data_IF_304186179655
#
_entry.id   IF_304186179655
#
_cell.length_a   1.000
_cell.length_b   1.000
_cell.length_c   1.000
_cell.angle_alpha   90.00
_cell.angle_beta   90.00
_cell.angle_gamma   90.00
#
_symmetry.space_group_name_H-M   'P 1'
#
loop_
_entity.id
_entity.type
_entity.pdbx_description
1 polymer ?
#
# COMPACT_ATOMS: atom_id res chain seq x y z
N UNK A 1 -25.60 -8.67 0.33
CA UNK A 1 -24.46 -7.88 1.14
C UNK A 1 -23.09 -8.19 0.99
N UNK A 2 -21.92 -7.68 0.64
CA UNK A 2 -21.01 -8.13 0.75
C UNK A 2 -19.95 -8.27 2.21
N UNK A 3 -19.86 -9.69 2.35
CA UNK A 3 -19.15 -9.94 3.93
C UNK A 3 -17.77 -8.72 4.52
N UNK A 4 -18.01 -8.47 5.70
CA UNK A 4 -17.07 -7.87 6.40
C UNK A 4 -15.89 -8.95 6.67
N UNK A 5 -14.53 -8.74 5.02
CA UNK A 5 -13.38 -9.64 5.87
C UNK A 5 -12.26 -8.56 6.28
N UNK A 6 -11.63 -9.43 6.88
CA UNK A 6 -9.89 -8.49 6.55
C UNK A 6 -9.96 -6.95 7.82
N UNK A 7 -10.58 -7.28 8.81
CA UNK A 7 -11.13 -6.21 9.93
C UNK A 7 -10.14 -6.01 10.55
N UNK A 8 -9.87 -4.80 10.48
CA UNK A 8 -8.27 -3.70 11.08
C UNK A 8 -8.80 -2.61 11.57
N UNK A 9 -7.60 -1.69 12.68
CA UNK A 9 -7.55 -0.98 12.91
C UNK A 9 -7.35 0.77 12.00
N UNK A 10 -8.05 1.40 11.47
CA UNK A 10 -7.67 2.24 10.62
C UNK A 10 -7.06 3.47 11.15
N UNK A 11 -5.59 3.93 10.29
CA UNK A 11 -4.34 4.43 10.71
C UNK A 11 -4.50 5.21 9.04
N UNK A 12 -4.81 6.53 9.79
CA UNK A 12 -4.36 7.61 8.85
C UNK A 12 -2.94 8.03 9.17
N UNK A 13 -1.66 8.62 8.49
CA UNK A 13 -1.24 9.93 8.95
C UNK A 13 -0.02 9.06 9.57
N UNK A 14 -0.01 7.57 9.41
CA UNK A 14 0.50 7.06 10.63
C UNK A 14 0.23 7.25 12.17
N UNK A 15 -1.03 7.14 12.19
CA UNK A 15 -1.92 7.15 13.29
C UNK A 15 -3.09 6.37 13.80
N UNK A 16 -3.63 5.64 14.90
CA UNK A 16 -5.11 5.83 14.51
C UNK A 16 -5.93 6.72 14.90
N UNK A 17 -7.46 6.45 13.94
CA UNK A 17 -8.35 7.02 13.42
C UNK A 17 -9.02 7.17 14.66
N UNK A 18 -9.36 8.33 15.37
CA UNK A 18 -10.22 8.07 16.51
C UNK A 18 -11.46 8.39 16.79
N UNK A 19 -12.62 7.78 16.53
CA UNK A 19 -14.41 8.12 17.02
C UNK A 19 -14.83 9.68 17.80
N UNK A 20 -15.99 9.91 17.83
CA UNK A 20 -16.16 10.91 18.86
C UNK A 20 -16.25 10.62 20.54
N UNK A 21 -15.85 8.93 20.68
CA UNK A 21 -15.83 8.55 21.91
C UNK A 21 -13.98 8.16 22.46
N UNK A 22 -12.96 8.28 21.58
CA UNK A 22 -11.95 8.15 21.22
C UNK A 22 -11.54 6.73 21.39
N UNK A 23 -12.50 5.83 20.51
CA UNK A 23 -12.11 4.69 20.41
C UNK A 23 -11.23 4.51 18.83
N UNK A 24 -10.44 3.30 18.70
CA UNK A 24 -10.23 3.34 17.57
C UNK A 24 -11.17 3.08 16.35
N UNK A 25 -11.26 3.25 15.40
CA UNK A 25 -12.03 3.14 14.16
C UNK A 25 -11.36 1.93 13.01
N UNK A 26 -12.19 0.88 12.78
CA UNK A 26 -12.23 0.14 11.99
C UNK A 26 -12.08 -0.07 10.49
N UNK A 27 -11.17 -0.82 9.95
CA UNK A 27 -11.47 -0.95 8.19
C UNK A 27 -11.71 -2.56 7.83
N UNK A 28 -11.77 -2.40 6.84
CA UNK A 28 -11.80 -4.27 6.83
C UNK A 28 -12.14 -3.76 4.89
N UNK A 29 -11.77 -4.97 4.26
CA UNK A 29 -11.79 -5.38 2.93
C UNK A 29 -10.82 -4.68 2.21
N UNK A 30 -11.09 -3.92 0.89
CA UNK A 30 -10.16 -3.46 0.23
C UNK A 30 -9.60 -2.10 1.39
N UNK A 31 -9.86 -1.60 2.12
CA UNK A 31 -9.80 -0.34 2.88
C UNK A 31 -8.28 -1.40 3.67
N UNK A 32 -8.62 -1.96 4.35
CA UNK A 32 -7.47 -2.78 5.19
C UNK A 32 -6.52 -3.21 4.21
N UNK A 33 -6.62 -3.92 2.92
CA UNK A 33 -5.55 -4.26 1.77
C UNK A 33 -4.51 -3.17 1.48
N UNK A 34 -5.51 -2.08 1.37
CA UNK A 34 -4.48 -0.50 1.21
C UNK A 34 -3.89 -0.25 2.27
N UNK A 35 -4.20 -0.25 3.04
CA UNK A 35 -3.62 0.24 4.33
C UNK A 35 -2.16 -0.79 4.22
N UNK A 36 -2.40 -2.35 4.23
CA UNK A 36 -1.36 -3.22 4.37
C UNK A 36 -0.26 -3.14 3.08
N UNK A 37 -0.77 -2.40 2.17
CA UNK A 37 0.10 -2.60 0.93
C UNK A 37 1.02 -1.25 1.56
N UNK A 38 0.69 -0.10 1.66
CA UNK A 38 1.28 1.40 2.25
C UNK A 38 1.91 0.51 2.97
N UNK A 39 2.04 -0.05 4.69
CA UNK A 39 3.02 -0.55 5.48
C UNK A 39 4.29 -0.90 4.83
N UNK A 40 3.37 -1.97 4.04
CA UNK A 40 4.78 -3.01 4.05
C UNK A 40 5.57 -2.12 3.00
N UNK A 41 5.50 -1.51 2.01
CA UNK A 41 6.53 -0.18 1.38
C UNK A 41 7.19 0.49 2.03
N UNK A 42 6.78 1.19 3.26
CA UNK A 42 7.07 2.23 4.49
C UNK A 42 8.07 1.40 5.40
N UNK A 43 7.22 0.16 5.37
CA UNK A 43 8.17 -1.35 6.45
C UNK A 43 9.08 -1.47 5.94
N UNK A 44 9.31 -2.15 4.71
CA UNK A 44 10.34 -2.63 4.07
C UNK A 44 11.62 -1.55 3.63
N UNK A 45 11.33 -0.18 3.71
CA UNK A 45 12.58 0.86 3.45
C UNK A 45 13.18 1.34 1.89
N UNK A 46 12.67 0.36 1.19
CA UNK A 46 12.82 0.40 -0.35
C UNK A 46 12.28 1.74 -0.64
N UNK A 47 11.10 2.64 -0.20
CA UNK A 47 10.76 4.03 -0.07
C UNK A 47 11.64 4.87 -0.09
N UNK A 48 12.67 4.64 0.97
CA UNK A 48 13.84 5.60 1.37
C UNK A 48 15.05 4.94 0.42
N UNK A 49 15.01 4.31 0.39
CA UNK A 49 16.12 3.73 -0.59
C UNK A 49 15.79 4.49 -2.06
N UNK A 50 14.70 4.68 -2.71
CA UNK A 50 13.93 4.92 -3.85
C UNK A 50 14.56 6.62 -3.76
N UNK A 51 13.94 7.35 -2.51
CA UNK A 51 14.11 9.13 -2.55
C UNK A 51 15.85 9.46 -2.20
N UNK A 52 16.95 8.31 -1.76
CA UNK A 52 17.80 8.32 -2.21
C UNK A 52 18.78 8.20 -3.62
N UNK A 53 18.03 7.52 -4.15
CA UNK A 53 18.67 7.10 -5.70
C UNK A 53 18.83 8.14 -6.85
N UNK A 54 19.30 8.29 -7.43
CA UNK A 54 19.47 8.95 -8.69
C UNK A 54 19.99 8.51 -9.96
N UNK A 55 20.45 6.82 -9.88
CA UNK A 55 20.44 6.35 -11.28
C UNK A 55 19.12 5.36 -11.57
N UNK A 56 18.64 6.04 -13.30
CA UNK A 56 17.44 5.50 -13.26
C UNK A 56 17.60 3.83 -13.24
N UNK A 57 18.38 3.00 -13.48
CA UNK A 57 18.44 1.47 -13.51
C UNK A 57 18.23 0.79 -11.77
N UNK A 58 19.27 1.32 -11.24
CA UNK A 58 18.80 1.25 -9.05
C UNK A 58 17.76 1.40 -9.17
N UNK A 59 16.78 2.62 -9.80
CA UNK A 59 15.65 2.93 -9.26
C UNK A 59 14.41 2.25 -9.70
N UNK A 60 14.50 1.85 -11.14
CA UNK A 60 13.85 0.25 -12.29
C UNK A 60 14.05 -0.73 -11.22
N UNK A 61 15.06 -1.03 -10.71
CA UNK A 61 15.09 -2.35 -9.79
C UNK A 61 14.53 -1.82 -8.62
N UNK A 62 14.62 -1.04 -7.75
CA UNK A 62 14.12 -0.94 -6.61
C UNK A 62 11.77 -0.66 -6.88
N UNK A 63 11.64 -0.10 -7.89
CA UNK A 63 9.89 -0.01 -8.48
C UNK A 63 9.87 -1.56 -8.31
N UNK A 64 10.61 -2.30 -9.40
CA UNK A 64 10.45 -4.15 -9.53
C UNK A 64 10.08 -4.64 -7.90
N UNK A 65 11.18 -4.32 -7.02
CA UNK A 65 11.30 -4.84 -5.42
C UNK A 65 10.26 -4.45 -4.92
N UNK A 66 9.44 -3.42 -4.96
CA UNK A 66 8.04 -3.00 -4.61
C UNK A 66 6.98 -3.45 -5.08
N UNK A 67 7.08 -4.01 -6.61
CA UNK A 67 6.38 -4.98 -7.25
C UNK A 67 5.69 -6.16 -6.58
N UNK A 68 7.16 -6.45 -6.41
CA UNK A 68 7.25 -8.07 -5.61
C UNK A 68 6.75 -7.74 -4.46
N UNK A 69 7.29 -7.01 -3.56
CA UNK A 69 6.87 -6.73 -2.06
C UNK A 69 5.33 -7.12 -1.63
N UNK A 70 4.64 -6.26 -2.62
CA UNK A 70 3.37 -5.97 -2.89
C UNK A 70 2.68 -7.21 -3.31
N UNK A 71 3.43 -7.81 -4.21
CA UNK A 71 2.35 -9.21 -4.54
C UNK A 71 2.96 -10.54 -3.75
N UNK A 72 3.56 -10.15 -2.47
CA UNK A 72 3.13 -11.19 -1.35
C UNK A 72 2.00 -11.25 -0.26
N UNK A 73 1.46 -9.95 -0.53
CA UNK A 73 -0.39 -9.99 -0.16
C UNK A 73 -0.68 -11.34 -0.69
N UNK A 74 -1.30 -12.21 -0.21
CA UNK A 74 -1.91 -13.42 -0.63
C UNK A 74 -3.61 -13.02 -1.48
N UNK A 75 -3.71 -11.74 -1.12
CA UNK A 75 -5.04 -11.40 -1.34
C UNK A 75 -5.15 -10.78 -3.37
N UNK A 76 -3.42 -10.13 -3.40
CA UNK A 76 -3.47 -9.82 -4.03
C UNK A 76 -3.32 -10.79 -5.78
N UNK A 77 -3.59 -9.82 -7.04
CA UNK A 77 -3.35 -11.09 -7.74
C UNK A 77 -2.21 -10.84 -8.49
N UNK A 78 -1.21 -11.79 -8.54
CA UNK A 78 0.24 -11.31 -9.21
C UNK A 78 0.18 -10.62 -10.65
N UNK A 79 1.41 -9.75 -10.81
CA UNK A 79 1.50 -9.75 -12.42
C UNK A 79 -0.06 -8.38 -12.80
N UNK A 80 -0.81 -8.06 -11.70
CA UNK A 80 -1.55 -6.69 -11.65
C UNK A 80 -1.11 -5.66 -10.70
N UNK A 81 0.32 -5.59 -10.31
CA UNK A 81 0.67 -4.88 -9.35
C UNK A 81 1.19 -3.66 -10.16
N UNK A 82 1.38 -2.66 -9.93
CA UNK A 82 1.85 -1.34 -10.81
C UNK A 82 2.02 -0.05 -9.97
N UNK A 83 3.78 0.33 -10.04
CA UNK A 83 3.88 0.90 -8.64
C UNK A 83 4.37 2.68 -9.72
N UNK A 84 4.05 3.35 -9.95
CA UNK A 84 4.35 4.70 -10.29
C UNK A 84 4.61 5.69 -9.23
N UNK A 85 5.60 6.74 -10.09
CA UNK A 85 5.93 7.95 -9.19
C UNK A 85 5.34 9.25 -9.53
N UNK A 86 4.36 9.90 -8.46
CA UNK A 86 3.21 11.16 -9.54
C UNK A 86 4.32 12.00 -8.80
N UNK A 87 4.92 12.07 -8.38
CA UNK A 87 6.49 12.97 -8.03
C UNK A 87 7.21 12.47 -6.56
N UNK A 88 8.07 13.35 -6.54
CA UNK A 88 9.62 12.65 -6.30
C UNK A 88 8.97 12.89 -4.45
N UNK A 89 8.14 12.78 -4.00
CA UNK A 89 7.13 12.60 -2.92
C UNK A 89 6.05 11.60 -2.57
N UNK A 90 5.60 11.28 -3.47
CA UNK A 90 4.54 10.27 -3.71
C UNK A 90 4.54 9.25 -4.86
N UNK A 91 4.13 7.52 -4.48
CA UNK A 91 4.15 6.66 -5.16
C UNK A 91 2.06 6.67 -4.98
N UNK A 92 1.74 6.13 -6.38
CA UNK A 92 0.76 5.53 -6.82
C UNK A 92 1.00 4.19 -7.10
N UNK A 93 0.27 3.41 -6.44
CA UNK A 93 -0.25 2.32 -6.37
C UNK A 93 -1.13 1.49 -7.12
N UNK A 94 -1.10 0.26 -8.70
CA UNK A 94 -2.35 0.01 -8.37
C UNK A 94 -2.22 -1.47 -8.31
N UNK A 95 -3.31 -2.51 -8.18
CA UNK A 95 -3.36 -3.73 -8.02
C UNK A 95 -4.50 -4.11 -8.22
N UNK A 96 -4.82 -5.92 -8.83
CA UNK A 96 -6.14 -6.29 -8.76
C UNK A 96 -6.24 -6.93 -7.21
N UNK A 97 -6.92 -7.39 -6.44
CA UNK A 97 -7.55 -8.12 -5.88
C UNK A 97 -8.68 -9.44 -5.97
N UNK A 98 -8.47 -10.46 -5.75
CA UNK A 98 -9.12 -12.14 -6.03
C UNK A 98 -10.77 -11.60 -5.66
N UNK A 99 -11.31 -11.01 -4.64
CA UNK A 99 -12.28 -11.04 -3.59
C UNK A 99 -12.94 -9.43 -4.19
N UNK A 100 -12.32 -8.52 -4.22
CA UNK A 100 -12.75 -7.35 -3.98
C UNK A 100 -12.71 -6.20 -5.24
N UNK A 101 -11.59 -6.71 -6.77
CA UNK A 101 -11.79 -6.22 -7.74
C UNK A 101 -10.52 -5.00 -7.67
N UNK A 102 -10.54 -4.40 -8.24
CA UNK A 102 -9.27 -3.30 -8.72
C UNK A 102 -8.57 -2.04 -7.43
N UNK A 103 -7.96 -1.96 -6.25
CA UNK A 103 -7.42 -1.47 -5.81
C UNK A 103 -6.45 -0.18 -5.91
N UNK A 104 -6.26 0.72 -5.77
CA UNK A 104 -5.54 1.92 -5.40
C UNK A 104 -4.89 2.57 -4.21
N UNK A 105 -4.17 2.64 -4.03
CA UNK A 105 -3.40 3.59 -2.69
C UNK A 105 -2.20 4.17 -3.06
N UNK A 106 -2.30 5.55 -2.39
CA UNK A 106 -1.44 6.32 -1.93
C UNK A 106 -0.55 6.43 -0.71
N UNK A 107 1.13 6.38 -1.35
CA UNK A 107 2.43 6.56 -0.82
C UNK A 107 3.26 7.83 -0.31
N UNK A 108 2.65 8.37 0.48
CA UNK A 108 3.63 9.83 0.53
C UNK A 108 4.99 9.44 1.39
N UNK A 109 6.01 9.69 1.02
CA UNK A 109 7.58 9.62 0.65
C UNK A 109 8.18 10.87 1.69
#
# INVERSE_FOLDING_TARGET
MSDLLYIDLLIENGNFVLNTGKEPELCNNRKSIGQDIIHSILESGLATQLVGERSPTLRADIFTQLELLIEEDERIVPGTVDVSEESPKRLWVTASTYDFGGISAQVEL
#
